data_IF_862115356036
#
_entry.id   IF_862115356036
#
_cell.length_a   1.000
_cell.length_b   1.000
_cell.length_c   1.000
_cell.angle_alpha   90.00
_cell.angle_beta   90.00
_cell.angle_gamma   90.00
#
_symmetry.space_group_name_H-M   'P 1'
#
loop_
_entity.id
_entity.type
_entity.pdbx_description
1 polymer ?
#
# COMPACT_ATOMS: atom_id res chain seq x y z
N UNK A 1 12.51 -11.77 28.14
CA UNK A 1 13.93 -12.58 27.83
C UNK A 1 14.78 -11.81 28.78
N UNK A 2 15.51 -10.54 27.96
CA UNK A 2 16.31 -9.52 28.52
C UNK A 2 16.15 -9.16 30.12
N UNK A 3 15.08 -9.09 30.91
CA UNK A 3 15.04 -9.17 32.30
C UNK A 3 15.19 -10.73 33.07
N UNK A 4 15.18 -11.22 32.29
CA UNK A 4 15.59 -13.18 32.86
C UNK A 4 16.94 -13.53 32.86
N UNK A 5 17.81 -12.51 31.72
CA UNK A 5 19.11 -12.73 31.71
C UNK A 5 20.13 -11.89 32.32
N UNK A 6 19.24 -10.30 32.56
CA UNK A 6 20.33 -9.69 33.01
C UNK A 6 19.39 -8.51 34.38
N UNK A 7 18.52 -9.59 35.07
CA UNK A 7 17.97 -9.02 35.79
C UNK A 7 16.95 -8.14 35.71
N UNK A 8 15.87 -7.60 36.65
CA UNK A 8 14.94 -6.33 36.55
C UNK A 8 15.30 -5.23 36.85
N UNK A 9 16.72 -4.74 37.09
CA UNK A 9 16.99 -3.39 37.08
C UNK A 9 17.89 -3.10 35.44
N UNK A 10 17.75 -4.04 34.33
CA UNK A 10 18.02 -4.17 33.28
C UNK A 10 17.67 -2.66 32.47
N UNK A 11 18.61 -1.76 32.49
CA UNK A 11 17.95 -0.79 31.41
C UNK A 11 18.58 -1.10 30.17
N UNK A 12 17.56 -1.07 29.30
CA UNK A 12 17.21 -1.34 28.22
C UNK A 12 17.66 -0.21 26.92
N UNK A 13 17.67 0.72 27.39
CA UNK A 13 17.89 2.41 26.46
C UNK A 13 19.53 2.42 26.85
N UNK A 14 19.93 2.41 27.90
CA UNK A 14 21.09 2.52 28.17
C UNK A 14 22.35 1.18 27.52
N UNK A 15 22.08 -0.04 27.67
CA UNK A 15 22.38 -0.94 27.35
C UNK A 15 22.76 -0.42 25.62
N UNK A 16 21.52 -0.25 25.21
CA UNK A 16 21.65 -0.20 23.72
C UNK A 16 22.40 1.42 23.23
N UNK A 17 22.74 1.99 24.18
CA UNK A 17 23.62 3.44 23.84
C UNK A 17 25.15 3.60 24.57
N UNK A 18 25.14 2.05 25.18
CA UNK A 18 26.83 2.56 25.75
C UNK A 18 27.42 1.18 25.75
N UNK A 19 26.95 -0.02 25.06
CA UNK A 19 27.54 -1.28 24.66
C UNK A 19 28.25 -1.15 23.59
N UNK A 20 29.80 -0.80 23.89
CA UNK A 20 30.42 -0.66 22.36
C UNK A 20 29.72 -1.69 20.91
N UNK A 21 29.68 -3.23 21.27
CA UNK A 21 29.30 -4.22 19.95
C UNK A 21 27.80 -3.76 19.72
N UNK A 22 26.87 -3.12 20.10
CA UNK A 22 25.52 -2.42 19.95
C UNK A 22 26.13 -1.11 19.13
N UNK A 23 26.62 -0.41 19.62
CA UNK A 23 26.85 0.87 19.01
C UNK A 23 27.80 0.53 17.51
N UNK A 24 28.54 -0.73 17.60
CA UNK A 24 29.17 -0.98 16.37
C UNK A 24 28.27 -1.32 15.19
N UNK A 25 27.43 -2.16 15.89
CA UNK A 25 26.05 -2.78 15.29
C UNK A 25 25.49 -1.34 14.49
N UNK A 26 24.90 -0.55 15.26
CA UNK A 26 24.07 0.41 15.11
C UNK A 26 24.69 1.51 14.05
N UNK A 27 25.79 1.46 13.60
CA UNK A 27 26.56 2.32 12.77
C UNK A 27 26.71 1.69 11.42
N UNK A 28 27.14 0.17 12.04
CA UNK A 28 26.89 -0.47 10.60
C UNK A 28 25.54 -0.74 10.02
N UNK A 29 24.57 -0.48 10.54
CA UNK A 29 22.89 -0.22 10.01
C UNK A 29 22.87 0.43 9.47
N UNK A 30 23.30 1.93 10.22
CA UNK A 30 22.60 3.27 9.69
C UNK A 30 23.51 3.61 8.55
N UNK A 31 24.87 2.87 8.56
CA UNK A 31 25.62 2.84 6.82
C UNK A 31 24.83 2.46 5.60
N UNK A 32 24.46 0.95 6.32
CA UNK A 32 23.83 -0.07 5.62
C UNK A 32 22.36 0.65 4.78
N UNK A 33 21.46 1.45 5.94
CA UNK A 33 20.39 2.11 5.51
C UNK A 33 20.65 3.56 4.35
N UNK A 34 21.73 3.87 4.99
CA UNK A 34 21.82 5.70 3.87
C UNK A 34 22.40 5.08 2.53
N UNK A 35 23.21 3.73 2.49
CA UNK A 35 23.56 3.20 1.23
C UNK A 35 22.25 3.13 0.34
N UNK A 36 21.39 1.89 1.13
CA UNK A 36 20.11 1.65 0.54
C UNK A 36 19.29 2.49 -0.11
N UNK A 37 19.04 4.00 1.02
CA UNK A 37 18.00 4.87 0.49
C UNK A 37 19.36 5.72 -0.60
N UNK A 38 20.14 5.98 -1.31
CA UNK A 38 20.96 6.30 -2.06
C UNK A 38 20.40 5.68 -3.26
N UNK A 39 20.83 4.05 -2.93
CA UNK A 39 20.32 3.32 -4.47
C UNK A 39 18.68 3.73 -4.92
N UNK A 40 17.68 3.80 -3.81
CA UNK A 40 16.43 4.18 -4.47
C UNK A 40 16.45 5.21 -5.04
N UNK A 41 17.22 6.09 -4.32
CA UNK A 41 16.85 7.56 -4.86
C UNK A 41 17.66 7.79 -6.44
N UNK A 42 18.15 7.08 -6.47
CA UNK A 42 18.77 6.67 -7.84
C UNK A 42 18.13 6.38 -8.71
N UNK A 43 17.46 4.83 -8.39
CA UNK A 43 16.72 3.87 -8.80
C UNK A 43 17.84 2.85 -9.40
N UNK A 44 18.83 2.60 -8.52
CA UNK A 44 19.99 1.86 -9.01
C UNK A 44 20.23 0.26 -8.50
N UNK A 45 19.49 -0.04 -9.33
CA UNK A 45 19.30 -1.73 -8.91
C UNK A 45 20.66 -2.97 -8.91
N UNK A 46 21.53 -2.09 -9.34
CA UNK A 46 23.27 -3.16 -9.40
C UNK A 46 23.71 -2.26 -8.11
N UNK A 47 23.31 -1.23 -7.54
CA UNK A 47 23.86 -0.93 -6.19
C UNK A 47 23.03 -1.85 -5.15
N UNK A 48 21.98 -1.92 -5.07
CA UNK A 48 20.94 -3.08 -4.41
C UNK A 48 21.70 -4.08 -4.37
N UNK A 49 21.82 -5.05 -5.43
CA UNK A 49 22.14 -6.13 -5.88
C UNK A 49 23.54 -6.36 -5.09
N UNK A 50 24.35 -5.39 -4.94
CA UNK A 50 25.85 -5.04 -4.40
C UNK A 50 25.34 -4.86 -2.48
N UNK A 51 24.98 -4.38 -2.64
CA UNK A 51 24.22 -3.91 -1.06
C UNK A 51 24.07 -5.51 0.14
N UNK A 52 22.97 -6.29 -0.82
CA UNK A 52 22.81 -7.54 -0.59
C UNK A 52 24.05 -8.24 -0.53
N UNK A 53 24.85 -8.83 -1.47
CA UNK A 53 26.30 -9.43 -1.72
C UNK A 53 27.18 -9.12 -0.15
N UNK A 54 27.24 -7.67 -0.38
CA UNK A 54 28.01 -6.63 1.28
C UNK A 54 27.83 -7.24 2.29
N UNK A 55 26.55 -7.11 2.55
CA UNK A 55 25.99 -7.49 3.67
C UNK A 55 25.63 -9.07 4.01
N UNK A 56 26.32 -10.36 3.37
CA UNK A 56 26.02 -11.45 3.65
C UNK A 56 24.35 -11.54 3.67
N UNK A 57 23.64 -10.92 3.24
CA UNK A 57 22.21 -11.56 3.80
C UNK A 57 21.99 -13.12 2.98
N UNK A 58 21.25 -13.65 4.01
CA UNK A 58 20.82 -15.01 3.87
C UNK A 58 18.97 -15.14 3.90
N UNK A 59 18.63 -15.87 2.66
CA UNK A 59 17.85 -16.10 2.66
C UNK A 59 16.83 -16.80 3.71
N UNK A 60 15.96 -16.32 4.12
CA UNK A 60 15.50 -16.54 5.58
C UNK A 60 14.51 -17.76 5.56
N UNK A 61 14.25 -18.63 4.34
CA UNK A 61 13.42 -19.31 4.29
C UNK A 61 14.56 -20.95 3.67
N UNK A 62 15.84 -20.40 2.55
CA UNK A 62 16.45 -21.27 2.34
C UNK A 62 17.55 -21.69 2.86
N UNK A 63 18.08 -20.58 3.78
CA UNK A 63 19.46 -20.50 4.00
C UNK A 63 20.39 -20.00 3.13
N UNK A 64 20.37 -19.93 2.36
CA UNK A 64 21.46 -19.49 1.08
C UNK A 64 21.35 -18.58 0.86
N UNK A 65 22.55 -18.09 0.30
CA UNK A 65 22.99 -16.65 -0.23
C UNK A 65 22.97 -16.29 -1.90
N UNK A 66 21.96 -17.68 -2.38
CA UNK A 66 21.86 -17.22 -3.23
C UNK A 66 20.85 -16.93 -4.16
N UNK A 67 21.42 -15.43 -4.57
CA UNK A 67 20.22 -14.33 -4.90
C UNK A 67 20.19 -14.18 -6.43
N UNK A 68 19.20 -13.80 -6.85
CA UNK A 68 19.20 -13.35 -8.20
C UNK A 68 18.93 -12.13 -8.72
N UNK A 69 19.44 -11.41 -9.82
CA UNK A 69 19.53 -10.11 -9.97
C UNK A 69 17.89 -9.51 -9.63
N UNK A 70 18.62 -8.14 -8.68
CA UNK A 70 17.26 -7.18 -8.21
C UNK A 70 16.79 -7.06 -9.76
N UNK A 71 15.66 -6.98 -9.68
CA UNK A 71 14.37 -6.65 -10.57
C UNK A 71 13.68 -5.58 -10.14
N UNK A 72 12.88 -4.73 -10.69
CA UNK A 72 11.92 -3.67 -10.28
C UNK A 72 10.66 -4.62 -10.25
N UNK A 73 9.98 -4.68 -9.27
CA UNK A 73 8.90 -5.36 -9.38
C UNK A 73 7.39 -4.52 -10.30
N UNK A 74 6.59 -5.01 -11.38
CA UNK A 74 5.82 -4.02 -11.61
C UNK A 74 4.09 -4.70 -11.28
N UNK A 75 4.10 -3.81 -10.15
CA UNK A 75 2.85 -4.13 -9.86
C UNK A 75 1.41 -3.96 -10.56
N UNK A 76 1.80 -3.82 -11.82
CA UNK A 76 0.47 -3.99 -12.60
C UNK A 76 0.68 -5.17 -13.53
N UNK A 77 -0.74 -5.76 -13.94
CA UNK A 77 -0.73 -7.15 -14.76
C UNK A 77 -0.25 -6.22 -15.79
N UNK A 78 1.15 -6.75 -16.90
CA UNK A 78 1.42 -6.37 -18.41
C UNK A 78 0.36 -7.77 -18.87
N UNK A 79 0.08 -7.84 -20.07
CA UNK A 79 -0.33 -8.57 -21.13
C UNK A 79 0.42 -8.19 -22.90
N UNK A 80 0.25 -9.01 -23.22
CA UNK A 80 0.78 -8.51 -24.89
C UNK A 80 -0.61 -9.28 -25.80
N UNK A 81 -1.13 -7.98 -26.60
CA UNK A 81 -1.95 -8.21 -27.56
C UNK A 81 -0.81 -7.96 -29.21
N UNK A 82 -1.49 -8.95 -29.68
CA UNK A 82 -0.75 -9.12 -31.16
C UNK A 82 -0.78 -10.12 -32.02
N UNK A 83 -1.34 -10.36 -33.24
CA UNK A 83 -1.67 -11.53 -33.84
C UNK A 83 -0.28 -12.08 -33.81
N UNK A 84 1.00 -11.57 -33.90
CA UNK A 84 2.53 -12.32 -34.37
C UNK A 84 3.44 -11.94 -33.31
N UNK A 85 4.04 -12.88 -32.83
CA UNK A 85 4.76 -12.71 -31.84
C UNK A 85 5.90 -11.02 -32.12
N UNK A 86 6.32 -11.03 -33.17
CA UNK A 86 7.36 -9.60 -33.18
C UNK A 86 6.86 -8.56 -33.42
N UNK A 87 5.16 -8.70 -33.59
CA UNK A 87 4.41 -7.19 -33.48
C UNK A 87 3.47 -6.73 -32.43
N UNK A 88 3.99 -7.42 -30.66
CA UNK A 88 3.23 -7.40 -29.88
C UNK A 88 3.39 -5.75 -29.06
N UNK A 89 2.04 -5.00 -29.17
CA UNK A 89 2.28 -4.09 -28.05
C UNK A 89 1.91 -4.70 -26.63
N UNK A 90 2.54 -4.41 -25.65
CA UNK A 90 2.40 -4.27 -24.29
C UNK A 90 1.15 -3.58 -23.62
N UNK A 91 0.22 -4.44 -22.93
CA UNK A 91 -0.91 -3.84 -22.44
C UNK A 91 -0.90 -3.69 -21.05
N UNK A 92 -1.36 -2.96 -19.78
CA UNK A 92 -1.70 -3.22 -18.49
C UNK A 92 -3.31 -3.62 -18.12
N UNK A 93 -3.73 -4.24 -17.48
CA UNK A 93 -4.75 -4.72 -16.67
C UNK A 93 -4.67 -3.50 -15.57
N UNK A 94 -6.17 -2.92 -15.87
CA UNK A 94 -6.14 -1.89 -14.25
C UNK A 94 -6.37 -2.33 -13.20
N UNK A 95 -5.34 -1.44 -12.24
CA UNK A 95 -5.10 -1.82 -10.59
C UNK A 95 -6.33 -1.75 -9.96
N UNK A 96 -7.25 -0.78 -10.06
CA UNK A 96 -8.19 -0.12 -9.52
C UNK A 96 -9.32 1.06 -10.65
N UNK A 97 -10.38 0.60 -10.28
CA UNK A 97 -11.28 1.27 -10.98
C UNK A 97 -11.73 2.83 -11.07
N UNK A 98 -10.82 3.44 -10.10
CA UNK A 98 -10.85 4.84 -10.31
C UNK A 98 -10.87 5.73 -11.46
N UNK A 99 -9.26 5.39 -12.34
CA UNK A 99 -9.06 5.88 -13.18
C UNK A 99 -10.01 5.90 -14.22
N UNK A 100 -11.05 4.75 -14.04
CA UNK A 100 -12.04 4.81 -15.33
C UNK A 100 -12.91 5.72 -14.90
N UNK A 101 -13.64 6.28 -13.49
CA UNK A 101 -14.24 7.25 -12.98
C UNK A 101 -14.19 8.68 -13.51
N UNK A 102 -12.64 8.75 -13.04
CA UNK A 102 -11.86 10.25 -13.74
C UNK A 102 -12.38 10.51 -15.21
N UNK A 103 -11.67 9.52 -16.23
CA UNK A 103 -11.63 9.59 -17.34
C UNK A 103 -12.92 9.79 -18.42
N UNK A 104 -14.01 9.57 -17.24
CA UNK A 104 -15.17 9.76 -17.65
C UNK A 104 -16.08 10.52 -17.56
N UNK A 105 -15.50 11.39 -16.29
CA UNK A 105 -16.01 12.56 -15.12
C UNK A 105 -17.21 13.72 -16.17
N UNK A 106 -16.22 14.18 -17.41
CA UNK A 106 -17.11 14.91 -18.03
C UNK A 106 -18.38 14.11 -19.51
N UNK A 107 -17.63 13.14 -19.38
CA UNK A 107 -19.04 12.15 -20.33
C UNK A 107 -20.41 11.72 -19.55
N UNK A 108 -19.82 11.53 -18.16
CA UNK A 108 -21.10 11.19 -17.33
C UNK A 108 -21.55 12.94 -17.08
N UNK A 109 -21.05 13.45 -16.64
CA UNK A 109 -21.34 15.03 -16.17
C UNK A 109 -22.62 15.42 -17.16
N UNK A 110 -22.15 15.39 -18.44
CA UNK A 110 -22.54 15.68 -19.87
C UNK A 110 -23.87 15.18 -19.98
N UNK A 111 -23.58 13.85 -20.41
CA UNK A 111 -24.96 12.75 -20.21
C UNK A 111 -26.47 12.48 -19.96
N UNK A 112 -25.77 12.52 -18.07
CA UNK A 112 -26.53 12.62 -16.68
C UNK A 112 -26.85 14.35 -16.47
N UNK A 113 -26.55 15.54 -17.38
CA UNK A 113 -27.10 16.75 -17.10
C UNK A 113 -26.66 17.25 -15.40
N UNK A 114 -25.49 16.30 -14.84
CA UNK A 114 -25.30 16.47 -13.24
C UNK A 114 -24.57 17.85 -13.17
N UNK A 115 -24.74 18.42 -11.68
CA UNK A 115 -24.38 19.66 -11.08
C UNK A 115 -23.42 19.14 -10.13
N UNK A 116 -22.46 19.82 -9.66
CA UNK A 116 -21.81 19.51 -8.25
C UNK A 116 -22.72 19.78 -7.11
N UNK A 117 -22.63 19.15 -6.28
CA UNK A 117 -22.52 18.13 -5.68
C UNK A 117 -22.52 16.71 -6.67
N UNK A 118 -21.98 15.52 -7.08
CA UNK A 118 -22.60 14.24 -7.68
C UNK A 118 -21.51 13.01 -7.85
N UNK A 119 -21.83 12.06 -7.51
CA UNK A 119 -21.22 10.85 -7.46
C UNK A 119 -21.09 10.11 -8.92
N UNK A 120 -19.66 9.82 -8.95
CA UNK A 120 -20.15 8.39 -9.98
C UNK A 120 -19.63 6.84 -9.30
N UNK A 121 -20.23 5.96 -9.61
CA UNK A 121 -19.87 4.53 -8.70
C UNK A 121 -19.28 3.98 -9.70
N UNK A 122 -18.65 2.66 -10.05
CA UNK A 122 -18.51 1.66 -10.52
C UNK A 122 -18.27 0.44 -9.82
N UNK A 123 -18.62 -0.76 -10.67
CA UNK A 123 -18.33 -2.29 -10.23
C UNK A 123 -17.61 -3.09 -11.53
N UNK A 124 -16.83 -3.69 -11.00
CA UNK A 124 -15.65 -4.47 -12.09
C UNK A 124 -14.52 -4.70 -11.18
N UNK A 125 -13.97 -5.44 -12.29
CA UNK A 125 -12.76 -6.35 -11.56
C UNK A 125 -11.39 -5.61 -11.58
N UNK A 126 -10.64 -5.65 -10.79
CA UNK A 126 -9.08 -5.16 -10.61
C UNK A 126 -8.40 -6.02 -10.54
N UNK A 127 -7.26 -5.60 -10.91
CA UNK A 127 -6.17 -6.82 -11.13
C UNK A 127 -4.70 -6.29 -10.42
N UNK A 128 -4.16 -6.77 -10.05
CA UNK A 128 -2.73 -6.20 -8.91
C UNK A 128 -1.80 -8.02 -9.26
N UNK A 129 -0.47 -7.07 -9.80
CA UNK A 129 0.47 -8.54 -9.48
C UNK A 129 1.20 -8.61 -8.30
N UNK A 130 0.57 -9.62 -7.25
CA UNK A 130 0.88 -10.12 -5.69
C UNK A 130 2.05 -10.47 -6.09
N UNK A 131 3.06 -9.86 -5.49
CA UNK A 131 4.19 -11.48 -5.79
C UNK A 131 3.64 -12.51 -5.12
N UNK A 132 2.85 -12.81 -3.93
CA UNK A 132 2.18 -13.97 -3.25
C UNK A 132 0.95 -13.33 -3.28
N UNK A 133 0.11 -14.26 -3.57
CA UNK A 133 -1.31 -14.45 -3.59
C UNK A 133 -1.38 -15.62 -2.18
N UNK A 134 -1.90 -14.92 -0.87
CA UNK A 134 -2.05 -15.52 0.00
C UNK A 134 -3.30 -15.28 1.12
N UNK A 135 -3.37 -15.36 1.68
CA UNK A 135 -5.25 -15.58 2.43
C UNK A 135 -6.17 -15.35 1.77
N UNK A 136 -6.33 -16.63 1.34
CA UNK A 136 -7.33 -16.82 0.44
C UNK A 136 -8.28 -16.17 0.12
N UNK A 137 -9.39 -15.28 0.00
CA UNK A 137 -10.14 -14.11 -0.54
C UNK A 137 -9.24 -12.91 -0.37
N UNK A 138 -8.64 -12.38 0.16
CA UNK A 138 -8.27 -11.23 1.03
C UNK A 138 -6.78 -10.69 0.16
N UNK A 139 -6.13 -11.67 -0.51
CA UNK A 139 -5.22 -10.76 -1.25
C UNK A 139 -5.12 -11.94 -2.66
N UNK A 140 -5.75 -11.38 -3.99
CA UNK A 140 -6.13 -12.53 -4.59
C UNK A 140 -5.68 -11.43 -6.35
N UNK A 141 -5.10 -11.69 -7.36
CA UNK A 141 -4.61 -10.93 -8.36
C UNK A 141 -5.54 -10.21 -8.93
N UNK A 142 -6.51 -11.23 -9.38
CA UNK A 142 -7.80 -10.63 -9.42
C UNK A 142 -8.90 -10.13 -8.62
N UNK A 143 -9.97 -9.26 -8.75
CA UNK A 143 -10.58 -9.05 -7.19
C UNK A 143 -11.72 -7.89 -8.28
N UNK A 144 -13.33 -8.70 -7.47
CA UNK A 144 -14.04 -7.40 -7.99
C UNK A 144 -13.97 -6.03 -7.06
N UNK A 145 -14.10 -4.50 -7.48
CA UNK A 145 -13.81 -3.83 -6.34
C UNK A 145 -15.68 -3.03 -7.20
N UNK A 146 -15.55 -2.39 -6.06
CA UNK A 146 -17.11 -1.35 -6.04
C UNK A 146 -16.60 -0.15 -5.50
N UNK A 147 -16.47 1.26 -6.34
CA UNK A 147 -15.74 2.37 -6.06
C UNK A 147 -16.96 3.41 -6.45
N UNK A 148 -16.45 4.04 -5.51
CA UNK A 148 -17.74 5.80 -5.53
C UNK A 148 -16.55 6.67 -5.31
N UNK A 149 -16.59 7.53 -6.03
CA UNK A 149 -15.92 9.24 -6.55
C UNK A 149 -17.26 10.22 -6.62
N UNK A 150 -16.92 10.75 -5.15
CA UNK A 150 -17.96 11.88 -4.94
C UNK A 150 -17.08 12.94 -5.42
N UNK A 151 -17.67 13.86 -6.24
CA UNK A 151 -17.49 15.20 -6.36
C UNK A 151 -17.71 16.28 -6.20
N UNK A 152 -17.16 17.65 -5.60
CA UNK A 152 -17.69 17.83 -4.29
C UNK A 152 -16.86 19.81 -5.04
N UNK A 153 -17.59 20.49 -4.65
CA UNK A 153 -17.20 21.91 -4.80
C UNK A 153 -15.73 22.67 -3.95
N UNK A 154 -14.83 22.76 -4.40
CA UNK A 154 -13.74 23.33 -3.87
C UNK A 154 -13.72 24.10 -2.02
N UNK A 155 -13.03 23.46 -1.54
CA UNK A 155 -13.15 24.23 -0.26
C UNK A 155 -14.32 22.87 1.08
N UNK A 156 -14.99 22.90 0.25
CA UNK A 156 -16.37 21.66 0.96
C UNK A 156 -15.86 20.18 1.15
N UNK A 157 -14.77 19.53 1.17
CA UNK A 157 -14.40 18.35 0.89
C UNK A 157 -14.44 17.78 2.09
N UNK A 158 -13.87 18.63 3.20
CA UNK A 158 -13.95 18.24 4.52
C UNK A 158 -15.15 18.18 5.12
N UNK A 159 -16.61 18.82 4.92
CA UNK A 159 -17.61 18.39 4.87
C UNK A 159 -18.20 17.12 4.64
N UNK A 160 -17.89 17.31 3.20
CA UNK A 160 -18.87 15.94 2.60
C UNK A 160 -17.31 14.84 3.40
N UNK A 161 -16.21 14.60 3.62
CA UNK A 161 -15.74 13.28 4.42
C UNK A 161 -16.47 13.32 5.39
N UNK A 162 -16.61 14.43 6.52
CA UNK A 162 -17.33 13.74 7.69
C UNK A 162 -18.55 13.49 7.31
N UNK A 163 -19.64 14.07 6.09
CA UNK A 163 -21.24 13.53 5.94
C UNK A 163 -20.89 11.73 5.70
N UNK A 164 -20.00 11.25 4.61
CA UNK A 164 -19.71 10.17 3.90
C UNK A 164 -18.91 9.37 4.80
N UNK A 165 -18.28 9.54 6.27
CA UNK A 165 -17.96 9.10 7.29
C UNK A 165 -18.88 7.95 8.12
N UNK A 166 -19.94 8.95 8.51
CA UNK A 166 -21.00 8.86 9.34
C UNK A 166 -22.39 8.10 8.55
N UNK A 167 -22.04 8.36 6.95
CA UNK A 167 -23.34 7.60 6.72
C UNK A 167 -22.73 6.24 6.08
N UNK A 168 -21.45 5.55 5.82
CA UNK A 168 -20.56 4.28 5.75
C UNK A 168 -21.23 3.74 6.94
N UNK A 169 -20.62 4.50 8.23
CA UNK A 169 -20.93 3.43 9.00
C UNK A 169 -22.22 3.26 9.42
N UNK A 170 -23.24 4.11 8.96
CA UNK A 170 -24.57 3.75 9.43
C UNK A 170 -25.29 2.65 8.62
N UNK A 171 -24.50 2.98 7.47
CA UNK A 171 -24.48 1.34 6.33
C UNK A 171 -24.38 -0.11 7.21
N UNK A 172 -23.27 -0.04 7.67
CA UNK A 172 -22.66 -1.29 8.26
C UNK A 172 -22.99 -1.55 9.22
N UNK A 173 -23.95 -0.61 10.30
CA UNK A 173 -24.89 -1.01 11.09
C UNK A 173 -26.13 -0.79 10.86
N UNK A 174 -26.41 -1.08 9.30
CA UNK A 174 -27.77 -1.33 9.01
C UNK A 174 -27.98 -3.13 8.99
N UNK A 175 -26.46 -3.67 8.45
CA UNK A 175 -26.38 -4.97 8.57
C UNK A 175 -26.33 -5.71 9.83
N UNK A 176 -26.74 -5.07 11.00
CA UNK A 176 -27.04 -5.96 12.29
C UNK A 176 -25.71 -5.93 12.94
N UNK A 177 -24.85 -5.60 12.87
CA UNK A 177 -23.52 -6.08 13.03
C UNK A 177 -22.83 -5.21 14.84
N UNK A 178 -23.47 -4.51 14.98
CA UNK A 178 -23.50 -4.52 16.44
C UNK A 178 -22.44 -3.32 16.47
N UNK A 179 -22.84 -1.97 17.17
CA UNK A 179 -21.96 -0.62 16.75
C UNK A 179 -20.67 -1.04 17.51
N UNK A 180 -20.49 -1.85 18.88
CA UNK A 180 -19.44 -1.81 19.49
C UNK A 180 -18.02 -2.85 18.89
N UNK A 181 -18.91 -3.50 17.79
CA UNK A 181 -17.42 -3.96 16.77
C UNK A 181 -16.77 -3.20 16.04
N UNK A 182 -17.22 -1.84 15.65
CA UNK A 182 -16.86 -0.72 14.76
C UNK A 182 -16.17 0.28 15.44
N UNK A 183 -15.12 0.47 15.01
CA UNK A 183 -14.19 2.15 14.91
C UNK A 183 -13.94 3.07 13.37
N UNK A 184 -13.52 4.15 13.83
CA UNK A 184 -13.13 5.01 12.61
C UNK A 184 -11.39 5.11 12.84
N UNK A 185 -10.78 4.87 12.03
CA UNK A 185 -9.36 4.78 12.11
C UNK A 185 -8.53 5.90 11.26
N UNK A 186 -8.48 6.64 11.68
CA UNK A 186 -7.92 8.07 10.77
C UNK A 186 -6.21 7.98 10.40
N UNK A 187 -5.70 7.59 8.91
CA UNK A 187 -4.51 7.28 8.78
C UNK A 187 -4.13 8.76 9.18
N UNK A 188 -2.34 8.33 10.08
CA UNK A 188 -1.40 8.90 10.39
C UNK A 188 -0.88 9.86 8.97
N UNK A 189 0.09 8.58 7.86
CA UNK A 189 0.17 9.18 6.82
C UNK A 189 -1.00 9.03 5.47
N UNK A 190 -1.03 10.56 5.12
CA UNK A 190 -1.87 10.52 3.73
C UNK A 190 -0.93 10.10 2.39
N UNK A 191 -1.82 9.72 1.31
CA UNK A 191 -1.26 9.90 0.16
C UNK A 191 -0.96 11.64 -0.27
N UNK A 192 0.24 11.95 -0.95
CA UNK A 192 0.53 13.13 -1.40
C UNK A 192 -0.75 14.05 -2.17
N UNK A 193 -2.05 13.32 -2.19
CA UNK A 193 -3.16 14.31 -2.91
C UNK A 193 -4.38 14.08 -2.08
N UNK A 194 -3.83 13.76 -0.84
CA UNK A 194 -4.86 13.54 0.36
C UNK A 194 -4.92 14.69 1.15
N UNK A 195 -6.21 15.03 1.45
CA UNK A 195 -6.20 15.93 2.98
C UNK A 195 -7.00 15.25 4.26
N UNK A 196 -7.31 13.87 4.23
CA UNK A 196 -8.11 12.87 5.06
C UNK A 196 -7.87 11.46 4.79
N UNK A 197 -8.17 10.86 5.57
CA UNK A 197 -8.33 9.45 5.19
C UNK A 197 -8.75 8.85 6.65
N UNK A 198 -9.90 7.84 6.26
CA UNK A 198 -10.36 7.37 7.64
C UNK A 198 -10.93 5.69 6.71
N UNK A 199 -10.57 4.91 7.54
CA UNK A 199 -11.48 3.81 7.48
C UNK A 199 -11.89 3.55 8.57
N UNK A 200 -13.21 2.14 8.44
CA UNK A 200 -14.06 1.65 9.11
C UNK A 200 -13.68 0.42 9.44
N UNK A 201 -13.20 0.02 10.93
CA UNK A 201 -12.61 -0.92 10.86
C UNK A 201 -13.71 -1.82 11.90
N UNK A 202 -13.46 -3.57 11.68
CA UNK A 202 -14.52 -4.32 12.26
C UNK A 202 -13.72 -5.03 13.30
N UNK A 203 -14.24 -5.59 14.61
CA UNK A 203 -13.47 -6.29 15.42
C UNK A 203 -14.15 -7.96 15.02
N UNK A 204 -13.57 -9.09 14.62
CA UNK A 204 -13.61 -10.45 14.49
C UNK A 204 -13.97 -10.91 16.25
#
# INVERSE_FOLDING_TARGET
KAAKRFGEAFDRKQFVTTNARVVEWQKAIDTARARMIDAMERNDLAAFGKLIEDLEIVCPISGTRNWTEVRQFNLMFATKLGSVSDDTSELYLRPETAQGIFVNFLNVQKTGRMRIPFGIAQVGKAFRNEIVARQFTFRMREFEQMEMQYFVAPGTEMEWFEYWKQHRLRWHLALGLGQDNYRYHPHDKLAHYANAACDIEYKF
#
